data_IF_113562037376
#
_entry.id   IF_113562037376
#
_cell.length_a   1.000
_cell.length_b   1.000
_cell.length_c   1.000
_cell.angle_alpha   90.00
_cell.angle_beta   90.00
_cell.angle_gamma   90.00
#
_symmetry.space_group_name_H-M   'P 1'
#
loop_
_entity.id
_entity.type
_entity.pdbx_description
1 polymer ?
#
# COMPACT_ATOMS: atom_id res chain seq x y z
N UNK A 1 25.63 -29.17 22.76
CA UNK A 1 26.08 -28.58 23.27
C UNK A 1 25.91 -26.43 22.86
N UNK A 2 25.65 -25.95 23.53
CA UNK A 2 26.10 -24.17 23.38
C UNK A 2 27.10 -23.78 23.15
N UNK A 3 27.02 -23.57 21.64
CA UNK A 3 28.58 -23.19 21.27
C UNK A 3 29.13 -21.56 21.36
N UNK A 4 27.77 -20.57 21.45
CA UNK A 4 28.13 -19.05 22.03
C UNK A 4 26.60 -18.44 22.34
N UNK A 5 26.89 -17.55 23.65
CA UNK A 5 25.92 -16.66 23.87
C UNK A 5 25.26 -15.60 23.21
N UNK A 6 24.41 -14.80 22.60
CA UNK A 6 24.37 -13.50 21.71
C UNK A 6 23.50 -12.75 22.62
N UNK A 7 23.52 -11.62 23.21
CA UNK A 7 22.98 -10.71 24.37
C UNK A 7 22.03 -9.84 23.03
N UNK A 8 20.73 -10.23 22.93
CA UNK A 8 19.50 -9.40 22.10
C UNK A 8 18.95 -8.38 23.19
N UNK A 9 19.41 -7.28 22.20
CA UNK A 9 18.96 -6.00 22.90
C UNK A 9 17.22 -6.02 22.53
N UNK A 10 16.57 -6.34 23.12
CA UNK A 10 14.87 -6.05 22.30
C UNK A 10 14.63 -4.84 23.52
N UNK A 11 14.27 -3.58 22.54
CA UNK A 11 13.86 -2.67 23.65
C UNK A 11 13.02 -2.59 24.35
N UNK A 12 11.52 -3.17 24.19
CA UNK A 12 10.31 -3.70 24.93
C UNK A 12 10.53 -4.95 25.98
N UNK A 13 11.69 -5.77 25.95
CA UNK A 13 12.03 -6.93 27.58
C UNK A 13 12.45 -5.93 28.54
N UNK A 14 12.42 -6.28 29.85
CA UNK A 14 12.29 -5.56 31.15
C UNK A 14 14.01 -6.39 31.50
N UNK A 15 15.14 -5.16 31.45
CA UNK A 15 16.47 -5.44 31.83
C UNK A 15 16.58 -6.56 33.08
N UNK A 16 16.34 -6.38 33.85
CA UNK A 16 16.13 -7.11 35.48
C UNK A 16 14.81 -8.21 35.71
N UNK A 17 13.64 -8.61 35.06
CA UNK A 17 12.93 -9.42 34.66
C UNK A 17 13.22 -10.60 35.27
N UNK A 18 13.37 -11.96 35.89
CA UNK A 18 13.49 -13.04 36.13
C UNK A 18 12.58 -13.96 35.18
N UNK A 19 12.99 -14.04 34.11
CA UNK A 19 12.68 -15.40 33.41
C UNK A 19 12.06 -16.37 34.25
N UNK A 20 10.84 -17.12 33.66
CA UNK A 20 10.12 -18.37 34.90
C UNK A 20 10.03 -19.52 33.45
N UNK A 21 9.66 -19.01 32.39
CA UNK A 21 9.64 -20.25 31.14
C UNK A 21 9.59 -19.51 30.05
N UNK A 22 10.12 -20.27 28.95
CA UNK A 22 10.09 -20.02 27.41
C UNK A 22 9.66 -21.01 26.89
N UNK A 23 8.74 -20.71 26.46
CA UNK A 23 7.72 -21.61 24.94
C UNK A 23 7.93 -21.13 23.61
N UNK A 24 7.78 -21.73 22.55
CA UNK A 24 7.69 -21.55 21.33
C UNK A 24 6.78 -22.54 20.72
N UNK A 25 5.89 -21.59 20.12
CA UNK A 25 4.06 -21.94 19.59
C UNK A 25 4.20 -22.75 18.00
N UNK A 26 4.57 -23.84 18.15
CA UNK A 26 4.78 -25.11 17.03
C UNK A 26 4.52 -24.12 15.45
N UNK A 27 2.98 -23.54 15.33
CA UNK A 27 2.24 -23.65 14.56
C UNK A 27 2.96 -21.94 13.49
N UNK A 28 2.84 -21.17 15.22
CA UNK A 28 3.64 -19.94 14.41
C UNK A 28 4.63 -19.34 14.50
N UNK A 29 5.99 -19.77 15.03
CA UNK A 29 6.85 -19.62 15.69
C UNK A 29 7.57 -18.67 16.28
N UNK A 30 6.03 -18.50 17.47
CA UNK A 30 6.23 -17.03 18.20
C UNK A 30 6.90 -17.64 19.44
N UNK A 31 7.66 -16.89 20.40
CA UNK A 31 8.54 -17.01 21.61
C UNK A 31 7.22 -16.34 22.52
N UNK A 32 7.27 -17.26 23.37
CA UNK A 32 6.50 -16.58 24.48
C UNK A 32 7.44 -16.76 25.85
N UNK A 33 7.68 -15.42 26.44
CA UNK A 33 8.41 -15.56 27.84
C UNK A 33 7.55 -15.47 28.89
N UNK A 34 7.06 -16.16 29.82
CA UNK A 34 7.01 -15.76 30.48
C UNK A 34 7.84 -15.31 31.87
N UNK A 35 7.70 -14.75 32.66
CA UNK A 35 8.18 -13.42 33.73
C UNK A 35 8.06 -13.54 35.32
N UNK A 36 8.52 -12.75 35.94
CA UNK A 36 7.69 -13.06 37.31
C UNK A 36 7.51 -11.47 37.65
N UNK A 37 6.28 -11.03 37.87
CA UNK A 37 5.80 -10.18 38.20
C UNK A 37 5.75 -8.82 36.96
N UNK A 38 6.21 -9.50 35.83
CA UNK A 38 6.60 -8.42 35.17
C UNK A 38 5.74 -8.84 33.63
N UNK A 39 4.60 -9.85 33.75
CA UNK A 39 3.52 -10.29 32.52
C UNK A 39 4.63 -11.23 31.71
N UNK A 40 3.62 -11.36 30.65
CA UNK A 40 4.58 -11.82 29.75
C UNK A 40 4.58 -11.27 27.98
N UNK A 41 5.95 -12.27 27.53
CA UNK A 41 6.23 -11.05 26.24
C UNK A 41 5.99 -12.50 25.28
N UNK A 42 5.71 -11.74 23.75
CA UNK A 42 5.41 -12.49 23.02
C UNK A 42 6.44 -11.79 21.95
N UNK A 43 7.08 -11.95 21.46
CA UNK A 43 7.98 -12.21 20.03
C UNK A 43 7.45 -12.90 18.34
N UNK A 44 6.58 -12.47 17.72
CA UNK A 44 6.30 -12.76 16.77
C UNK A 44 7.53 -13.27 15.67
N UNK A 45 6.81 -14.92 15.29
CA UNK A 45 8.15 -15.41 14.36
C UNK A 45 9.22 -14.83 14.59
N UNK A 46 9.94 -16.02 14.84
CA UNK A 46 11.34 -16.33 15.43
C UNK A 46 12.47 -16.66 14.40
N UNK A 47 11.86 -16.93 13.40
CA UNK A 47 11.97 -17.16 12.40
C UNK A 47 13.35 -16.83 11.45
N UNK A 48 13.25 -15.73 11.72
CA UNK A 48 14.17 -14.54 10.78
C UNK A 48 15.40 -14.57 11.79
N UNK A 49 15.13 -14.31 13.37
CA UNK A 49 16.56 -14.61 13.97
C UNK A 49 17.35 -16.12 14.43
N UNK A 50 16.06 -17.17 13.69
CA UNK A 50 17.10 -18.09 13.52
C UNK A 50 18.03 -18.78 12.37
N UNK A 51 17.70 -17.97 11.25
CA UNK A 51 17.91 -17.44 9.58
C UNK A 51 19.32 -16.59 10.06
N UNK A 52 19.36 -15.83 10.90
CA UNK A 52 20.42 -14.76 10.91
C UNK A 52 21.54 -15.64 11.72
N UNK A 53 21.23 -16.50 12.76
CA UNK A 53 22.15 -17.03 13.53
C UNK A 53 23.10 -17.96 12.58
N UNK A 54 22.71 -18.61 11.50
CA UNK A 54 22.94 -19.55 10.50
C UNK A 54 23.74 -18.98 9.60
N UNK A 55 23.23 -16.81 9.42
CA UNK A 55 24.10 -16.86 8.12
C UNK A 55 24.98 -16.06 8.03
N UNK A 56 25.95 -15.78 7.29
CA UNK A 56 27.02 -14.95 7.12
C UNK A 56 26.66 -13.17 7.53
N UNK A 57 27.26 -13.20 8.52
CA UNK A 57 26.64 -11.71 9.02
C UNK A 57 27.97 -10.52 8.75
N UNK A 58 29.05 -11.36 8.07
CA UNK A 58 29.70 -10.27 7.72
C UNK A 58 29.34 -9.61 6.18
N UNK A 59 28.87 -10.13 5.11
CA UNK A 59 27.55 -9.48 4.29
C UNK A 59 27.03 -8.43 4.95
N UNK A 60 27.46 -7.32 3.64
CA UNK A 60 26.70 -5.82 4.50
C UNK A 60 24.73 -5.89 4.21
N UNK A 61 24.59 -7.01 3.34
CA UNK A 61 23.30 -7.26 3.26
C UNK A 61 22.78 -8.44 2.75
N UNK A 62 21.37 -8.86 4.02
CA UNK A 62 21.05 -10.31 3.44
C UNK A 62 19.37 -10.07 3.44
N UNK A 63 18.59 -10.77 2.49
CA UNK A 63 17.08 -11.12 2.07
C UNK A 63 16.71 -12.11 2.71
N UNK A 64 16.08 -12.59 4.09
CA UNK A 64 15.51 -13.73 4.38
C UNK A 64 14.52 -14.34 3.31
N UNK A 65 14.73 -15.69 3.22
CA UNK A 65 13.27 -16.44 2.76
C UNK A 65 11.99 -15.75 3.40
N UNK A 66 11.35 -15.37 2.64
CA UNK A 66 9.68 -15.18 3.12
C UNK A 66 8.61 -16.32 3.08
N UNK A 67 8.36 -16.65 3.73
CA UNK A 67 6.91 -17.36 4.18
C UNK A 67 5.88 -17.38 3.19
N UNK A 68 5.15 -18.75 3.08
CA UNK A 68 4.08 -18.43 2.39
C UNK A 68 3.09 -17.63 3.23
N UNK A 69 2.31 -16.87 2.63
CA UNK A 69 1.38 -15.95 2.91
C UNK A 69 -0.37 -16.83 3.12
N UNK A 70 -0.95 -16.90 4.02
CA UNK A 70 -2.22 -17.45 3.91
C UNK A 70 -3.49 -16.23 3.65
N UNK A 71 -4.09 -15.30 2.82
CA UNK A 71 -4.85 -14.66 2.79
C UNK A 71 -6.07 -14.14 3.63
N UNK A 72 -5.56 -13.41 4.91
CA UNK A 72 -6.45 -12.60 5.51
C UNK A 72 -7.71 -11.66 4.73
N UNK A 73 -8.19 -11.65 4.71
CA UNK A 73 -9.81 -10.15 4.57
C UNK A 73 -9.05 -9.21 5.77
N UNK A 74 -9.33 -8.18 4.92
CA UNK A 74 -8.67 -6.96 6.13
C UNK A 74 -7.14 -6.62 6.20
N UNK A 75 -5.76 -7.69 6.03
CA UNK A 75 -4.59 -7.42 6.41
C UNK A 75 -4.71 -5.98 6.69
N UNK A 76 -4.43 -5.56 7.79
CA UNK A 76 -3.71 -4.73 8.52
C UNK A 76 -2.46 -5.07 9.28
N UNK A 77 -2.05 -3.01 9.93
CA UNK A 77 -0.60 -3.41 10.23
C UNK A 77 -1.31 -3.77 11.68
N UNK A 78 -0.31 -4.21 12.83
CA UNK A 78 -0.44 -4.31 13.93
C UNK A 78 -1.46 -2.84 14.54
N UNK A 79 -2.38 -3.07 15.05
CA UNK A 79 -3.02 -1.98 15.74
C UNK A 79 -3.15 -2.11 17.21
N UNK A 80 -2.90 -1.36 18.42
CA UNK A 80 -3.15 -1.64 19.54
C UNK A 80 -4.93 -1.26 19.66
N UNK A 81 -5.19 -1.87 20.76
CA UNK A 81 -6.76 -1.49 21.28
C UNK A 81 -7.14 -0.47 21.81
N UNK A 82 -7.77 0.61 21.47
CA UNK A 82 -7.65 1.58 21.62
C UNK A 82 -8.23 2.09 23.23
N UNK A 83 -9.41 1.39 23.49
CA UNK A 83 -10.27 1.93 24.75
C UNK A 83 -10.55 0.54 25.49
N UNK A 84 -9.71 -0.21 25.62
CA UNK A 84 -9.13 -1.18 26.85
C UNK A 84 -8.79 -0.48 28.02
N UNK A 85 -9.61 -1.04 29.68
CA UNK A 85 -9.32 -0.34 30.72
C UNK A 85 -8.58 -1.45 30.94
N UNK A 86 -6.70 -0.72 30.97
CA UNK A 86 -5.17 -1.82 30.46
C UNK A 86 -4.76 -1.93 29.99
N UNK A 87 -3.71 -3.26 30.14
CA UNK A 87 -2.54 -3.09 29.09
C UNK A 87 -3.34 -3.98 28.15
N UNK A 88 -3.37 -3.18 26.64
CA UNK A 88 -3.19 -4.08 25.56
C UNK A 88 -2.64 -4.44 24.76
N UNK A 89 -1.43 -5.12 24.37
CA UNK A 89 -0.21 -5.58 23.27
C UNK A 89 -1.23 -5.32 22.09
N UNK A 90 -0.01 -4.89 21.21
CA UNK A 90 -0.42 -4.81 19.98
C UNK A 90 -0.62 -5.99 19.32
N UNK A 91 -2.06 -5.81 18.40
CA UNK A 91 -2.10 -7.30 17.72
C UNK A 91 -1.02 -8.07 16.61
N UNK A 92 -1.12 -8.93 16.38
CA UNK A 92 -0.04 -9.41 15.28
C UNK A 92 -0.53 -8.76 13.63
N UNK A 93 0.33 -8.94 13.03
CA UNK A 93 0.38 -8.14 11.84
C UNK A 93 -0.81 -9.71 11.03
N UNK A 94 -1.55 -9.07 10.10
CA UNK A 94 -2.47 -9.45 9.36
C UNK A 94 -1.87 -9.38 7.78
N UNK A 95 -0.45 -9.19 7.39
CA UNK A 95 0.50 -8.67 6.60
C UNK A 95 1.42 -9.88 6.10
N UNK A 96 1.75 -10.15 5.10
CA UNK A 96 3.18 -10.63 4.99
C UNK A 96 4.20 -9.67 5.13
N UNK A 97 5.14 -10.36 6.10
CA UNK A 97 6.33 -9.61 6.47
C UNK A 97 7.84 -9.98 5.82
N UNK A 98 8.43 -8.92 5.87
CA UNK A 98 9.82 -9.24 5.04
C UNK A 98 11.26 -9.00 5.71
N UNK A 99 11.89 -9.73 6.01
CA UNK A 99 12.50 -9.29 7.13
C UNK A 99 13.86 -9.33 6.32
N UNK A 100 14.89 -8.22 6.46
CA UNK A 100 16.17 -7.94 6.34
C UNK A 100 17.43 -7.65 7.41
N UNK A 101 18.60 -7.85 6.61
CA UNK A 101 19.53 -7.30 7.59
C UNK A 101 20.57 -7.02 7.26
N UNK A 102 20.77 -5.59 7.90
CA UNK A 102 22.01 -4.57 7.06
C UNK A 102 22.94 -4.81 8.32
N UNK A 103 24.50 -5.03 7.98
CA UNK A 103 25.90 -4.77 8.78
C UNK A 103 25.81 -3.34 9.09
N UNK A 104 25.68 -2.64 8.54
CA UNK A 104 25.66 -1.27 8.85
C UNK A 104 24.31 -0.33 8.68
N UNK A 105 24.42 1.20 9.43
CA UNK A 105 22.73 1.73 8.64
C UNK A 105 23.42 2.20 7.89
N UNK A 106 22.45 2.09 6.59
CA UNK A 106 21.93 2.93 5.56
C UNK A 106 21.43 4.25 5.62
N UNK A 107 22.56 5.14 4.76
CA UNK A 107 21.89 6.86 4.97
C UNK A 107 20.65 6.54 3.32
N UNK A 108 20.66 5.51 3.41
CA UNK A 108 19.53 5.57 1.54
C UNK A 108 18.69 4.70 2.40
N UNK A 109 17.27 5.68 1.79
CA UNK A 109 16.31 4.40 2.08
C UNK A 109 16.04 2.72 1.14
N UNK A 110 15.55 2.24 2.09
CA UNK A 110 16.51 0.88 1.36
C UNK A 110 14.71 0.59 0.90
N UNK A 111 14.63 0.40 -0.52
CA UNK A 111 13.50 0.27 -1.63
C UNK A 111 13.05 -1.06 -1.04
N UNK A 112 11.75 -1.14 -1.26
CA UNK A 112 11.02 -2.28 -1.79
C UNK A 112 10.21 -2.91 -3.15
N UNK A 113 10.48 -3.57 -3.92
CA UNK A 113 9.84 -3.44 -5.00
C UNK A 113 8.73 -4.71 -5.45
N UNK A 114 7.34 -4.53 -5.13
CA UNK A 114 7.08 -6.29 -5.57
C UNK A 114 6.35 -6.51 -6.89
N UNK A 115 5.90 -7.26 -7.85
CA UNK A 115 6.10 -7.36 -9.11
C UNK A 115 4.83 -8.84 -9.08
N UNK A 116 3.86 -8.48 -9.71
CA UNK A 116 2.91 -9.18 -10.31
C UNK A 116 4.09 -10.46 -11.10
N UNK A 117 2.60 -11.48 -11.38
CA UNK A 117 3.41 -12.59 -12.68
C UNK A 117 3.63 -12.49 -13.46
N UNK A 118 3.13 -11.21 -14.29
CA UNK A 118 3.30 -10.56 -15.30
C UNK A 118 4.95 -9.86 -15.35
N UNK A 119 5.45 -9.82 -14.60
CA UNK A 119 6.40 -8.70 -13.53
C UNK A 119 5.81 -7.40 -14.26
N UNK A 120 5.08 -7.02 -13.70
CA UNK A 120 4.46 -5.75 -13.46
C UNK A 120 4.93 -4.80 -12.16
N UNK A 121 5.81 -3.80 -11.99
CA UNK A 121 5.31 -3.74 -10.91
C UNK A 121 4.47 -3.42 -10.33
N UNK A 122 4.18 -3.50 -8.86
CA UNK A 122 2.00 -3.27 -8.55
C UNK A 122 2.81 -2.34 -7.42
N UNK A 123 3.53 -2.55 -6.56
CA UNK A 123 4.01 -1.84 -5.03
C UNK A 123 5.29 -0.87 -5.18
N UNK A 124 5.46 -0.18 -4.22
CA UNK A 124 6.69 0.59 -3.73
C UNK A 124 6.54 0.73 -2.27
N UNK A 125 7.36 -0.41 -1.83
CA UNK A 125 7.75 0.21 -0.19
C UNK A 125 8.71 0.84 -0.08
N UNK A 126 8.89 1.54 1.17
CA UNK A 126 9.99 1.90 2.08
C UNK A 126 10.51 0.84 3.59
N UNK A 127 12.03 1.03 3.51
CA UNK A 127 12.06 0.14 4.58
C UNK A 127 13.47 1.06 4.93
N UNK A 128 13.85 0.43 6.78
CA UNK A 128 14.17 1.09 7.79
C UNK A 128 15.51 0.60 6.83
N UNK A 129 16.42 1.75 7.44
CA UNK A 129 17.97 1.98 7.06
C UNK A 129 18.62 1.25 8.41
N UNK A 130 18.37 1.10 9.81
CA UNK A 130 18.97 0.99 10.87
C UNK A 130 19.90 -0.66 10.69
N UNK A 131 20.64 -0.79 11.22
CA UNK A 131 21.58 -1.47 11.84
C UNK A 131 20.86 -3.04 12.15
N UNK A 132 21.09 -4.18 11.55
CA UNK A 132 20.82 -5.20 11.56
C UNK A 132 19.82 -5.80 11.52
N UNK A 133 18.15 -6.46 12.36
CA UNK A 133 17.29 -7.36 11.42
C UNK A 133 16.44 -5.79 11.58
N UNK A 134 16.11 -5.71 10.40
CA UNK A 134 14.70 -4.72 9.71
C UNK A 134 13.54 -5.53 9.20
N UNK A 135 12.13 -5.27 9.60
CA UNK A 135 11.05 -5.74 8.79
C UNK A 135 10.41 -4.70 7.83
N UNK A 136 9.51 -4.75 7.17
CA UNK A 136 8.47 -4.39 6.60
C UNK A 136 6.92 -5.08 5.91
N UNK A 137 6.28 -4.70 6.55
CA UNK A 137 4.61 -4.93 6.04
C UNK A 137 4.14 -4.52 4.82
N UNK A 138 3.64 -5.71 3.76
CA UNK A 138 2.62 -5.42 2.64
C UNK A 138 1.30 -5.34 3.13
N UNK A 139 0.92 -4.34 2.85
CA UNK A 139 -0.56 -4.88 2.93
C UNK A 139 -1.64 -5.56 1.89
N UNK A 140 -1.22 -6.08 1.30
CA UNK A 140 -1.94 -7.26 -0.29
C UNK A 140 -2.15 -6.09 -1.18
N UNK A 141 -1.81 -4.58 -1.00
CA UNK A 141 -2.29 -3.67 -2.38
C UNK A 141 -1.37 -3.36 -3.12
N UNK A 142 -2.03 -3.09 -4.09
CA UNK A 142 -0.98 -2.18 -4.99
C UNK A 142 -0.41 -0.64 -4.58
N UNK A 143 0.04 -0.15 -5.48
CA UNK A 143 0.37 1.32 -5.28
C UNK A 143 -1.35 1.94 -5.70
N UNK A 144 -1.23 3.02 -5.00
CA UNK A 144 -2.73 3.78 -5.36
C UNK A 144 -2.48 4.54 -7.01
N UNK A 145 -3.44 4.91 -7.49
CA UNK A 145 -3.41 5.49 -8.63
C UNK A 145 -2.90 7.17 -8.61
N UNK A 146 -2.81 7.37 -9.35
CA UNK A 146 -2.37 9.21 -9.48
C UNK A 146 -4.12 10.05 -9.47
N UNK A 147 -4.46 10.76 -8.49
CA UNK A 147 -5.85 11.43 -8.69
C UNK A 147 -5.12 13.04 -9.03
N UNK A 148 -6.11 13.29 -10.34
CA UNK A 148 -6.35 14.53 -10.45
C UNK A 148 -5.92 15.41 -9.58
N UNK A 149 -5.18 16.57 -9.93
CA UNK A 149 -4.48 17.60 -9.13
C UNK A 149 -5.35 18.80 -9.07
N UNK A 150 -5.24 19.84 -8.40
CA UNK A 150 -6.13 20.94 -8.63
C UNK A 150 -7.18 21.51 -7.67
N UNK A 151 -7.41 22.48 -7.30
CA UNK A 151 -8.24 22.97 -6.26
C UNK A 151 -8.02 22.28 -4.77
N UNK A 152 -8.90 22.66 -4.15
CA UNK A 152 -8.73 22.11 -2.47
C UNK A 152 -9.07 20.58 -2.59
N UNK A 153 -8.21 19.73 -2.22
CA UNK A 153 -9.09 18.28 -2.06
C UNK A 153 -8.49 17.61 -0.51
N UNK A 154 -8.37 18.54 0.30
CA UNK A 154 -7.78 18.26 1.88
C UNK A 154 -9.03 17.44 2.40
N UNK A 155 -9.39 16.13 2.79
CA UNK A 155 -10.22 15.37 4.09
C UNK A 155 -11.27 14.90 2.62
N UNK A 156 -10.96 14.50 1.28
CA UNK A 156 -11.60 14.09 0.54
C UNK A 156 -11.86 12.79 0.61
N UNK A 157 -12.99 12.20 -0.59
CA UNK A 157 -12.68 11.09 -1.05
C UNK A 157 -11.27 10.96 -2.36
N UNK A 158 -11.65 12.03 -2.96
CA UNK A 158 -10.33 12.32 -3.92
C UNK A 158 -8.63 11.83 -3.13
N UNK A 159 -8.77 12.62 -2.32
CA UNK A 159 -7.60 12.44 -1.27
C UNK A 159 -7.02 11.05 -0.56
N UNK A 160 -8.21 10.23 -0.45
CA UNK A 160 -8.33 8.75 0.53
C UNK A 160 -8.24 7.77 -1.32
N UNK A 161 -8.65 8.34 -2.31
CA UNK A 161 -7.85 7.40 -3.72
C UNK A 161 -6.67 7.74 -3.68
N UNK A 162 -6.15 8.30 -3.92
CA UNK A 162 -4.71 8.99 -3.93
C UNK A 162 -3.95 8.11 -3.13
N UNK A 163 -4.58 7.37 -2.15
CA UNK A 163 -3.53 6.90 -0.73
C UNK A 163 -4.06 5.44 -0.99
N UNK A 164 -5.02 4.98 -1.22
CA UNK A 164 -5.62 3.31 -1.22
C UNK A 164 -5.43 2.78 -2.64
N UNK A 165 -4.74 1.56 -2.80
CA UNK A 165 -4.58 0.99 -3.77
C UNK A 165 -5.28 -0.34 -3.48
N UNK A 166 -5.69 -1.20 -4.98
CA UNK A 166 -6.64 -2.09 -4.97
C UNK A 166 -5.66 -3.42 -4.52
N UNK A 167 -6.56 -4.58 -3.50
CA UNK A 167 -6.15 -5.21 -3.19
C UNK A 167 -5.47 -6.57 -3.87
N UNK A 168 -4.84 -6.40 -3.86
CA UNK A 168 -4.36 -8.36 -4.81
C UNK A 168 -4.43 -9.21 -4.61
N UNK A 169 -4.97 -10.06 -5.60
CA UNK A 169 -5.31 -11.52 -5.61
C UNK A 169 -4.20 -12.26 -4.87
N UNK A 170 -4.32 -13.54 -4.30
CA UNK A 170 -3.96 -14.95 -4.24
C UNK A 170 -2.77 -15.32 -5.35
N UNK A 171 -1.55 -15.44 -5.10
CA UNK A 171 -0.71 -15.79 -6.40
C UNK A 171 0.75 -15.39 -6.35
N UNK A 172 1.73 -15.54 -7.09
CA UNK A 172 2.70 -15.47 -6.79
C UNK A 172 3.36 -13.93 -7.30
N UNK A 173 4.40 -13.26 -6.29
CA UNK A 173 4.56 -12.05 -6.33
C UNK A 173 6.40 -11.97 -5.96
N UNK A 174 6.51 -11.53 -7.02
CA UNK A 174 8.14 -11.26 -6.92
C UNK A 174 9.08 -10.48 -6.35
N UNK A 175 9.45 -10.41 -5.28
CA UNK A 175 9.48 -9.15 -4.16
C UNK A 175 10.99 -9.40 -4.11
N UNK A 176 11.37 -7.67 -4.59
CA UNK A 176 12.93 -7.58 -4.51
C UNK A 176 13.18 -6.37 -3.63
N UNK A 177 14.24 -6.40 -3.01
CA UNK A 177 14.48 -5.41 -1.68
C UNK A 177 16.30 -5.01 -2.46
N UNK A 178 16.18 -3.66 -2.69
CA UNK A 178 17.52 -2.42 -2.84
C UNK A 178 18.00 -2.19 -1.74
N UNK A 179 19.19 -2.13 -1.08
CA UNK A 179 19.71 -1.57 -0.09
C UNK A 179 21.38 -0.89 -0.35
N UNK A 180 21.33 0.64 -1.27
CA UNK A 180 22.08 0.92 -1.86
C UNK A 180 22.62 0.21 -2.70
N UNK A 181 24.08 -0.30 -3.08
CA UNK A 181 24.26 -0.99 -4.28
C UNK A 181 23.94 -2.48 -4.26
N UNK A 182 23.37 -3.08 -3.20
CA UNK A 182 22.86 -4.72 -3.20
C UNK A 182 21.66 -4.36 -3.45
N UNK A 183 21.51 -5.67 -4.20
CA UNK A 183 19.48 -6.08 -4.24
C UNK A 183 19.55 -7.40 -3.87
N UNK A 184 18.81 -8.05 -3.38
CA UNK A 184 18.05 -9.46 -3.41
C UNK A 184 16.83 -9.49 -3.49
N UNK A 185 16.57 -10.69 -4.34
CA UNK A 185 15.26 -11.08 -4.44
C UNK A 185 14.50 -12.29 -4.26
N UNK A 186 13.36 -12.56 -3.43
CA UNK A 186 12.61 -13.69 -3.27
C UNK A 186 11.10 -13.63 -3.77
N UNK A 187 10.61 -14.75 -3.83
CA UNK A 187 9.19 -15.28 -4.13
C UNK A 187 8.46 -15.36 -3.18
N UNK A 188 7.20 -14.45 -2.90
CA UNK A 188 6.32 -14.67 -2.05
C UNK A 188 4.83 -15.08 -2.50
N UNK A 189 4.66 -16.55 -2.04
CA UNK A 189 3.71 -17.20 -2.21
C UNK A 189 2.00 -16.48 -1.85
N UNK A 190 1.22 -15.85 -2.15
CA UNK A 190 -0.20 -15.87 -1.26
C UNK A 190 -1.37 -16.85 -1.72
N UNK A 191 -1.61 -17.47 -0.34
CA UNK A 191 -2.50 -18.72 -0.58
C UNK A 191 -3.45 -18.25 -0.67
N UNK A 192 -4.59 -18.80 -1.23
CA UNK A 192 -6.09 -18.32 -1.12
C UNK A 192 -6.42 -19.07 0.84
N UNK A 193 -7.51 -18.21 1.42
CA UNK A 193 -7.84 -18.79 2.72
C UNK A 193 -9.41 -18.49 2.50
N UNK A 194 -10.05 -20.10 2.08
CA UNK A 194 -11.48 -20.24 1.87
C UNK A 194 -12.04 -19.42 3.23
N UNK A 195 -11.35 -19.80 4.63
CA UNK A 195 -12.45 -18.98 5.71
C UNK A 195 -11.92 -17.75 5.82
N UNK A 196 -11.86 -17.06 4.93
CA UNK A 196 -11.80 -15.20 4.84
C UNK A 196 -12.94 -15.53 4.24
N UNK A 197 -13.84 -15.71 3.45
CA UNK A 197 -15.36 -15.71 3.58
C UNK A 197 -15.22 -15.11 1.32
N UNK A 198 -13.85 -15.24 0.72
CA UNK A 198 -13.97 -15.00 -0.26
C UNK A 198 -13.37 -16.53 -1.47
N UNK A 199 -13.81 -16.57 -2.19
CA UNK A 199 -13.42 -17.38 -3.00
C UNK A 199 -12.53 -16.74 -4.21
N UNK A 200 -10.91 -17.39 -4.55
CA UNK A 200 -9.98 -17.02 -5.04
C UNK A 200 -10.79 -16.40 -6.66
N UNK A 201 -11.39 -16.78 -7.49
CA UNK A 201 -12.47 -16.17 -8.33
C UNK A 201 -12.87 -14.56 -7.89
N UNK A 202 -13.70 -14.82 -6.49
CA UNK A 202 -13.93 -13.41 -5.95
C UNK A 202 -12.98 -12.51 -6.08
N UNK A 203 -12.32 -12.72 -5.60
CA UNK A 203 -10.73 -12.14 -5.10
C UNK A 203 -10.23 -11.34 -6.23
N UNK A 204 -9.79 -12.62 -7.43
CA UNK A 204 -9.61 -12.09 -9.03
C UNK A 204 -10.63 -10.61 -9.83
N UNK A 205 -12.11 -11.30 -9.38
CA UNK A 205 -13.14 -10.53 -9.81
C UNK A 205 -12.41 -9.04 -9.43
N UNK A 206 -12.89 -8.89 -8.03
CA UNK A 206 -12.74 -7.70 -7.56
C UNK A 206 -11.44 -6.84 -7.69
N UNK A 207 -10.48 -7.06 -7.61
CA UNK A 207 -9.10 -6.64 -8.43
C UNK A 207 -9.06 -6.07 -9.77
N UNK A 208 -9.74 -6.98 -10.42
CA UNK A 208 -9.88 -6.57 -11.77
C UNK A 208 -11.29 -5.45 -12.31
N UNK A 209 -12.28 -5.37 -11.15
CA UNK A 209 -12.87 -4.40 -10.99
C UNK A 209 -12.11 -3.43 -10.66
N UNK A 210 -11.84 -3.49 -9.65
CA UNK A 210 -11.18 -1.91 -8.62
C UNK A 210 -9.91 -1.63 -9.86
N UNK A 211 -9.41 -2.49 -10.50
CA UNK A 211 -8.18 -1.85 -11.82
C UNK A 211 -8.78 -0.97 -13.08
N UNK A 212 -10.06 -0.86 -12.96
CA UNK A 212 -10.49 0.06 -13.88
C UNK A 212 -10.81 1.27 -13.63
N UNK A 213 -11.66 0.79 -12.43
CA UNK A 213 -11.55 2.49 -11.57
C UNK A 213 -10.19 3.19 -11.77
N UNK A 214 -8.76 2.47 -11.15
CA UNK A 214 -7.91 2.78 -11.22
C UNK A 214 -7.39 3.74 -12.11
N UNK A 215 -7.64 2.68 -13.42
CA UNK A 215 -7.57 3.20 -15.23
C UNK A 215 -7.87 4.43 -15.07
N UNK A 216 -9.47 4.40 -14.50
CA UNK A 216 -10.03 6.16 -15.17
C UNK A 216 -8.97 7.41 -13.77
N UNK A 217 -8.95 7.37 -12.96
CA UNK A 217 -8.27 8.14 -11.82
C UNK A 217 -6.82 8.40 -12.93
N UNK A 218 -6.57 7.26 -13.05
CA UNK A 218 -4.79 7.44 -13.98
C UNK A 218 -5.32 8.42 -15.27
N UNK A 219 -6.42 8.23 -15.93
CA UNK A 219 -6.55 9.09 -17.35
C UNK A 219 -7.05 10.45 -17.17
N UNK A 220 -8.28 10.61 -15.86
CA UNK A 220 -8.16 12.00 -15.51
C UNK A 220 -6.76 12.81 -15.17
N UNK A 221 -6.37 12.19 -14.30
CA UNK A 221 -5.15 12.91 -13.90
C UNK A 221 -4.07 13.42 -14.93
N UNK A 222 -4.11 12.36 -16.15
CA UNK A 222 -3.42 12.69 -17.78
C UNK A 222 -4.06 13.60 -18.64
N UNK A 223 -5.53 14.21 -18.09
CA UNK A 223 -6.15 14.87 -18.87
C UNK A 223 -6.17 15.78 -18.45
N UNK A 224 -6.07 16.05 -17.06
CA UNK A 224 -5.73 17.66 -16.31
C UNK A 224 -4.13 17.96 -16.21
N UNK A 225 -3.38 17.39 -16.24
CA UNK A 225 -2.27 17.52 -16.45
C UNK A 225 -1.75 18.16 -17.71
N UNK A 226 -2.25 17.66 -18.71
CA UNK A 226 -2.36 17.82 -20.57
C UNK A 226 -2.83 19.34 -20.33
N UNK A 227 -4.19 19.33 -19.56
CA UNK A 227 -4.72 20.26 -20.15
C UNK A 227 -4.04 21.60 -19.38
N UNK A 228 -3.24 21.33 -17.99
CA UNK A 228 -2.10 22.60 -17.43
C UNK A 228 -1.26 22.75 -18.01
N UNK A 229 -0.46 21.78 -18.86
CA UNK A 229 0.72 22.01 -19.81
C UNK A 229 0.45 22.74 -20.63
N UNK A 230 -0.78 22.84 -21.35
CA UNK A 230 -1.10 23.57 -22.61
C UNK A 230 -1.79 25.56 -22.05
N UNK A 231 -2.44 25.30 -21.24
CA UNK A 231 -2.57 26.74 -20.55
C UNK A 231 -1.49 27.82 -20.32
N UNK A 232 -0.28 26.51 -19.22
CA UNK A 232 1.07 27.05 -18.79
C UNK A 232 1.50 27.95 -19.97
N UNK A 233 1.68 27.04 -21.35
CA UNK A 233 2.38 27.62 -22.87
C UNK A 233 1.85 28.82 -23.35
N UNK A 234 0.45 28.57 -23.26
CA UNK A 234 -0.40 29.31 -24.01
C UNK A 234 -0.67 30.81 -23.14
N UNK A 235 -0.52 30.85 -21.88
CA UNK A 235 -0.53 32.01 -20.87
C UNK A 235 1.25 33.19 -20.97
N UNK A 236 1.92 32.13 -21.37
CA UNK A 236 3.12 32.54 -22.11
C UNK A 236 3.67 33.36 -23.27
N UNK A 237 2.48 33.38 -24.01
CA UNK A 237 3.20 33.54 -25.81
C UNK A 237 2.31 35.00 -25.41
N UNK A 238 2.19 35.70 -26.32
CA UNK A 238 1.56 37.13 -26.95
C UNK A 238 0.04 36.71 -27.53
N UNK A 239 -0.44 37.37 -26.22
CA UNK A 239 -1.90 36.98 -26.77
C UNK A 239 -2.88 37.83 -27.44
N UNK A 240 -3.31 36.90 -27.94
CA UNK A 240 -4.07 37.54 -29.33
C UNK A 240 -6.10 36.87 -28.88
N UNK A 241 -6.49 37.13 -29.85
CA UNK A 241 -7.45 36.70 -29.64
C UNK A 241 -8.35 35.34 -29.63
N UNK A 242 -7.39 34.87 -30.67
CA UNK A 242 -7.89 33.63 -30.79
C UNK A 242 -6.82 32.16 -29.86
N UNK A 243 -5.78 33.13 -29.42
CA UNK A 243 -5.00 32.40 -28.17
C UNK A 243 -5.79 32.34 -26.69
N UNK A 244 -6.42 33.63 -26.69
CA UNK A 244 -7.39 34.01 -25.84
C UNK A 244 -8.77 32.94 -25.16
N UNK A 245 -9.19 32.63 -26.71
CA UNK A 245 -10.80 31.87 -26.61
C UNK A 245 -10.21 30.35 -26.30
N UNK A 246 -8.47 29.85 -26.99
CA UNK A 246 -8.59 28.69 -26.36
C UNK A 246 -8.41 28.39 -25.26
N UNK A 247 -7.61 29.53 -24.25
CA UNK A 247 -7.71 29.59 -22.89
C UNK A 247 -8.85 29.40 -22.04
N UNK A 248 -9.85 29.91 -22.65
CA UNK A 248 -10.85 30.04 -21.63
C UNK A 248 -11.76 28.70 -22.33
N UNK A 249 -11.59 28.34 -23.45
CA UNK A 249 -11.74 27.12 -23.65
C UNK A 249 -11.70 25.63 -22.76
N UNK A 250 -9.90 25.58 -22.81
CA UNK A 250 -10.01 24.62 -21.47
C UNK A 250 -10.06 24.80 -20.60
N UNK A 251 -9.80 26.14 -19.83
CA UNK A 251 -10.42 26.73 -18.38
C UNK A 251 -11.46 25.28 -18.03
N UNK A 252 -13.02 26.54 -18.73
CA UNK A 252 -13.80 25.75 -19.00
C UNK A 252 -13.94 24.59 -19.33
N UNK A 253 -13.26 23.42 -19.71
CA UNK A 253 -13.16 22.20 -19.63
C UNK A 253 -12.58 21.59 -18.00
N UNK A 254 -11.47 22.28 -17.95
CA UNK A 254 -10.87 21.69 -16.31
C UNK A 254 -11.92 22.06 -15.76
N UNK A 255 -13.18 22.99 -15.45
CA UNK A 255 -13.67 23.43 -14.61
C UNK A 255 -15.16 22.31 -14.52
N UNK A 256 -15.06 21.44 -15.54
CA UNK A 256 -16.31 20.72 -15.88
C UNK A 256 -15.56 19.55 -14.84
N UNK A 257 -14.53 18.95 -15.22
CA UNK A 257 -13.83 17.48 -14.74
C UNK A 257 -13.43 17.98 -13.23
N UNK A 258 -13.22 19.07 -12.63
CA UNK A 258 -12.83 19.18 -11.46
C UNK A 258 -12.90 20.53 -10.60
N UNK A 259 -13.36 20.45 -9.51
CA UNK A 259 -13.51 22.12 -8.38
C UNK A 259 -12.36 22.78 -8.52
N UNK A 260 -11.92 23.61 -9.04
CA UNK A 260 -10.44 24.81 -8.94
C UNK A 260 -11.10 25.10 -7.54
N UNK A 261 -12.33 25.84 -7.76
CA UNK A 261 -12.43 26.89 -5.65
C UNK A 261 -13.55 27.00 -5.24
N UNK A 262 -13.08 26.08 -4.04
CA UNK A 262 -13.90 26.14 -2.77
C UNK A 262 -14.54 27.01 -2.19
N UNK A 263 -16.16 26.60 -2.61
CA UNK A 263 -17.14 27.72 -2.15
C UNK A 263 -17.41 27.93 -0.79
N UNK A 264 -17.91 26.74 -0.13
CA UNK A 264 -17.59 26.46 1.54
C UNK A 264 -16.64 25.17 1.88
N UNK A 265 -16.53 24.69 3.11
CA UNK A 265 -16.52 23.50 3.52
C UNK A 265 -17.22 22.50 3.81
N UNK A 266 -18.56 22.83 3.63
CA UNK A 266 -19.43 21.90 3.93
C UNK A 266 -20.09 21.48 2.28
N UNK A 267 -19.38 22.35 1.18
CA UNK A 267 -20.20 21.77 -0.14
C UNK A 267 -18.88 20.48 -0.71
N UNK A 268 -19.40 19.67 -1.16
CA UNK A 268 -18.35 18.40 -2.04
C UNK A 268 -18.78 19.43 -3.39
N UNK A 269 -17.37 18.60 -4.12
CA UNK A 269 -17.08 18.72 -5.49
C UNK A 269 -18.25 18.12 -6.03
N UNK A 270 -19.00 18.09 -6.99
CA UNK A 270 -20.19 17.64 -7.91
C UNK A 270 -19.59 17.25 -8.93
N UNK A 271 -18.33 17.18 -9.32
CA UNK A 271 -17.50 17.06 -10.66
C UNK A 271 -17.01 15.57 -10.92
N UNK A 272 -16.99 15.16 -12.41
CA UNK A 272 -16.38 13.62 -12.84
C UNK A 272 -14.94 13.47 -11.75
N UNK A 273 -14.43 13.99 -11.05
CA UNK A 273 -13.33 13.36 -10.58
C UNK A 273 -13.47 12.75 -9.57
N UNK A 274 -14.58 14.07 -8.87
CA UNK A 274 -15.36 13.48 -7.22
C UNK A 274 -16.05 11.74 -7.17
N UNK A 275 -16.44 12.16 -8.59
CA UNK A 275 -17.88 10.73 -8.87
C UNK A 275 -17.03 9.36 -9.46
N UNK A 276 -15.88 9.45 -9.76
CA UNK A 276 -15.04 8.55 -9.54
C UNK A 276 -14.46 8.27 -8.46
N UNK A 277 -13.57 9.47 -7.88
CA UNK A 277 -13.25 8.88 -6.31
C UNK A 277 -13.86 8.73 -5.56
N UNK A 278 -14.93 8.62 -5.52
CA UNK A 278 -16.24 8.42 -4.56
C UNK A 278 -16.26 7.01 -4.43
N UNK A 279 -16.61 6.23 -6.24
CA UNK A 279 -17.08 5.05 -6.39
C UNK A 279 -15.58 4.41 -5.90
N UNK A 280 -14.11 4.88 -6.55
CA UNK A 280 -13.05 4.35 -6.60
C UNK A 280 -13.09 3.36 -5.14
N UNK A 281 -13.28 4.46 -4.04
CA UNK A 281 -12.83 4.44 -2.80
C UNK A 281 -13.54 3.37 -1.98
N UNK A 282 -15.21 3.36 -2.17
CA UNK A 282 -16.32 2.46 -2.06
C UNK A 282 -15.71 1.12 -2.67
N UNK A 283 -15.27 1.35 -3.65
CA UNK A 283 -14.62 -0.21 -4.55
C UNK A 283 -13.52 -1.13 -3.96
N UNK A 284 -12.46 -0.02 -3.41
CA UNK A 284 -11.35 -0.57 -2.94
C UNK A 284 -11.07 -0.61 -1.31
N UNK A 285 -12.55 0.03 -0.73
CA UNK A 285 -12.83 -0.59 0.58
C UNK A 285 -14.23 -1.92 0.58
N UNK A 286 -14.78 -2.40 -0.49
CA UNK A 286 -15.40 -3.68 -0.28
C UNK A 286 -14.81 -4.86 0.15
N UNK A 287 -15.96 -4.99 0.35
CA UNK A 287 -15.20 -6.68 1.31
C UNK A 287 -15.63 -7.68 0.03
N UNK A 288 -16.33 -7.93 -0.82
CA UNK A 288 -17.53 -8.33 -2.10
C UNK A 288 -17.19 -8.12 -3.07
N UNK A 289 -17.00 -8.87 -4.01
CA UNK A 289 -17.32 -8.29 -5.29
C UNK A 289 -18.55 -7.66 -5.79
N UNK A 290 -18.29 -6.81 -6.04
CA UNK A 290 -19.18 -5.89 -7.31
C UNK A 290 -20.67 -6.00 -7.39
N UNK A 291 -21.73 -5.23 -7.16
CA UNK A 291 -23.25 -5.83 -7.99
C UNK A 291 -23.06 -5.92 -9.48
N UNK A 292 -24.34 -6.17 -9.98
CA UNK A 292 -24.60 -6.16 -11.41
C UNK A 292 -24.41 -4.87 -11.50
N UNK A 293 -25.32 -3.84 -10.63
CA UNK A 293 -25.26 -1.91 -10.52
C UNK A 293 -24.24 -1.84 -10.54
N UNK A 294 -23.53 -2.15 -9.90
CA UNK A 294 -22.08 -1.39 -9.47
C UNK A 294 -21.26 -1.16 -10.94
N UNK A 295 -21.25 -2.56 -11.62
CA UNK A 295 -20.38 -2.66 -12.53
C UNK A 295 -20.96 -1.74 -13.55
N UNK A 296 -22.06 -1.76 -13.62
CA UNK A 296 -22.98 -0.72 -15.01
C UNK A 296 -22.39 0.39 -14.79
N UNK A 297 -22.28 1.09 -13.01
CA UNK A 297 -21.60 2.58 -12.94
C UNK A 297 -20.28 2.24 -13.20
N UNK A 298 -19.22 1.54 -13.05
CA UNK A 298 -18.68 1.85 -14.61
C UNK A 298 -17.84 1.77 -15.69
N UNK A 299 -19.06 1.06 -16.09
CA UNK A 299 -19.72 1.15 -17.32
C UNK A 299 -19.50 2.40 -18.10
N UNK A 300 -20.83 3.32 -17.19
CA UNK A 300 -20.96 4.28 -17.23
C UNK A 300 -20.01 5.79 -17.40
N UNK A 301 -18.87 5.53 -16.42
CA UNK A 301 -17.80 6.04 -16.00
C UNK A 301 -16.84 6.20 -17.09
N UNK A 302 -16.65 5.05 -17.42
CA UNK A 302 -15.62 4.42 -18.60
C UNK A 302 -16.01 5.30 -19.82
N UNK A 303 -17.59 5.20 -20.13
CA UNK A 303 -18.48 5.98 -21.71
C UNK A 303 -18.24 7.34 -21.50
N UNK A 304 -18.52 8.15 -20.12
CA UNK A 304 -18.05 9.46 -19.82
C UNK A 304 -16.43 9.71 -20.04
N UNK A 305 -15.64 8.75 -19.80
CA UNK A 305 -14.27 9.50 -19.66
C UNK A 305 -13.66 9.48 -21.24
N UNK A 306 -14.12 8.36 -22.19
CA UNK A 306 -14.23 8.37 -23.29
C UNK A 306 -14.07 9.70 -23.90
N UNK A 307 -15.91 10.21 -23.58
CA UNK A 307 -15.85 11.63 -24.09
C UNK A 307 -15.04 12.92 -24.13
N UNK A 308 -14.64 12.62 -22.58
CA UNK A 308 -13.59 13.98 -22.43
C UNK A 308 -12.03 13.52 -22.98
N UNK A 309 -11.89 12.43 -23.11
CA UNK A 309 -10.35 11.71 -24.01
C UNK A 309 -10.66 12.38 -25.39
N UNK A 310 -11.92 12.45 -26.04
CA UNK A 310 -12.10 12.65 -27.53
C UNK A 310 -12.13 13.57 -27.62
N UNK A 311 -12.79 14.92 -26.83
CA UNK A 311 -12.83 16.11 -26.65
C UNK A 311 -11.48 17.20 -26.52
N UNK A 312 -10.47 16.45 -25.39
CA UNK A 312 -8.92 16.75 -25.27
C UNK A 312 -8.20 16.68 -26.88
N UNK A 313 -8.82 15.97 -28.14
CA UNK A 313 -7.96 15.77 -29.12
C UNK A 313 -8.62 16.49 -30.05
N UNK A 314 -9.40 16.89 -29.96
CA UNK A 314 -10.40 18.10 -30.62
C UNK A 314 -10.01 19.06 -30.57
#
# INVERSE_FOLDING_TARGET
>A
AVKTWMRSKYQNLPWYSLVRDIKIHPATNDLVIATHGRGVYIIDNIQPLREMVQSDLSKPFLFYPIQPFKYEFGAQYPQSAPNLIGYAGASKSLAPTFYYYLKERSNDIVKIEIYNSENKKIKDLNGSGLKGLNKVYWTLTSNPPRVARGGFIAQSSVQAAGILGPKVPAGKYRVVIKAGKDSSVQILSVLPNPAAGLSEAGLQKMYQQNMRLFVLEEQLATIVDTIDAKLSVWGKQTTNDEISKKIKSLDSFKRELIELNRKSIFFDEQKFRRKISDFYLDMVRALEPLSESQEKGINVLEAEMKVYQDRLKS
#
